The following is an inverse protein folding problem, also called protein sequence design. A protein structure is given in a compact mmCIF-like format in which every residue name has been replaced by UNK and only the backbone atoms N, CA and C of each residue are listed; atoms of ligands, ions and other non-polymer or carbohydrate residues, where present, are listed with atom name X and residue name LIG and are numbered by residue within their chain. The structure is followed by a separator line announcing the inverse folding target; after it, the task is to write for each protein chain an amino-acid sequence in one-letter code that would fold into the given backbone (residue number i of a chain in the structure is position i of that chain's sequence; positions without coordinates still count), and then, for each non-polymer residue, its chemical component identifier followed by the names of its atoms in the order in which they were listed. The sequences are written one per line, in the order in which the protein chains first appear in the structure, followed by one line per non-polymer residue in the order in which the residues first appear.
data_IF_725254646323
#
_entry.id   IF_725254646323
#
_cell.length_a   1.000
_cell.length_b   1.000
_cell.length_c   1.000
_cell.angle_alpha   90.00
_cell.angle_beta   90.00
_cell.angle_gamma   90.00
#
_symmetry.space_group_name_H-M   'P 1'
#
loop_
_entity.id
_entity.type
_entity.pdbx_description
1 polymer ?
#
# COMPACT_ATOMS: atom_id res chain seq x y z
N UNK A 1 22.35 5.27 14.85
CA UNK A 1 22.38 7.08 15.23
C UNK A 1 22.18 7.51 13.83
N UNK A 2 22.41 8.91 14.20
CA UNK A 2 22.39 9.88 13.01
C UNK A 2 23.11 9.46 12.06
N UNK A 3 24.57 9.36 12.08
CA UNK A 3 25.66 9.51 11.16
C UNK A 3 25.25 8.27 10.48
N UNK A 4 24.91 6.83 11.31
CA UNK A 4 25.02 5.80 10.46
C UNK A 4 23.68 5.70 9.44
N UNK A 5 22.99 7.00 9.74
CA UNK A 5 21.54 7.16 8.42
C UNK A 5 21.93 7.65 7.15
N UNK A 6 23.34 8.47 7.79
CA UNK A 6 23.65 8.94 6.47
C UNK A 6 24.33 8.58 5.75
N UNK A 7 25.37 8.19 6.21
CA UNK A 7 25.67 6.84 5.46
C UNK A 7 24.96 5.96 4.42
N UNK A 8 24.02 5.44 5.50
CA UNK A 8 22.91 4.86 4.31
C UNK A 8 22.49 5.88 3.33
N UNK A 9 21.94 7.05 3.60
CA UNK A 9 21.25 7.64 2.36
C UNK A 9 22.28 8.16 1.38
N UNK A 10 23.62 7.56 1.31
CA UNK A 10 24.42 8.00 0.46
C UNK A 10 24.26 6.59 -0.65
N UNK A 11 24.14 5.60 0.23
CA UNK A 11 24.01 4.10 -0.34
C UNK A 11 22.72 3.94 -1.13
N UNK A 12 21.97 5.41 -0.66
CA UNK A 12 20.75 5.48 -1.44
C UNK A 12 19.60 4.62 -0.90
N UNK A 13 19.11 4.44 -0.97
CA UNK A 13 17.51 3.59 -0.45
C UNK A 13 17.77 2.15 -0.84
N UNK A 14 19.07 1.83 -0.91
CA UNK A 14 19.37 0.55 -0.85
C UNK A 14 18.75 -0.22 0.45
N UNK A 15 17.52 -1.26 0.16
CA UNK A 15 17.17 -2.05 1.53
C UNK A 15 16.41 -1.22 2.02
N UNK A 16 16.13 0.15 1.83
CA UNK A 16 15.16 0.91 2.88
C UNK A 16 13.60 0.59 2.18
N UNK A 17 12.61 0.19 3.04
CA UNK A 17 11.15 0.19 2.62
C UNK A 17 10.95 1.53 1.84
N UNK A 18 9.68 1.11 1.30
CA UNK A 18 9.06 2.28 0.57
C UNK A 18 8.14 3.14 1.47
N UNK A 19 8.28 4.15 1.32
CA UNK A 19 7.48 5.52 2.20
C UNK A 19 5.82 5.02 2.79
N UNK A 20 5.63 5.82 3.74
CA UNK A 20 4.37 5.03 4.16
C UNK A 20 3.32 5.68 2.63
N UNK A 21 2.02 4.65 2.45
CA UNK A 21 0.91 4.98 1.48
C UNK A 21 -0.05 5.73 2.11
N UNK A 22 -1.09 5.29 1.18
CA UNK A 22 -2.49 6.05 1.68
C UNK A 22 -3.80 4.88 0.99
N UNK A 23 -4.74 4.76 1.97
CA UNK A 23 -6.01 4.31 1.63
C UNK A 23 -6.84 5.37 1.64
N UNK A 24 -7.52 4.94 0.21
CA UNK A 24 -8.81 6.19 0.02
C UNK A 24 -10.07 5.15 0.02
N UNK A 25 -11.39 5.47 0.62
CA UNK A 25 -12.48 4.67 0.95
C UNK A 25 -13.19 5.58 -0.28
N UNK A 26 -14.27 4.66 -1.06
CA UNK A 26 -14.60 4.62 -1.70
C UNK A 26 -16.56 4.00 -1.30
N UNK A 27 -17.24 4.54 -1.47
CA UNK A 27 -18.92 3.72 -1.33
C UNK A 27 -19.65 3.69 -2.86
N UNK A 28 -20.43 2.97 -3.37
CA UNK A 28 -21.48 3.40 -4.66
C UNK A 28 -22.46 4.13 -3.89
N UNK A 29 -23.31 5.46 -4.81
CA UNK A 29 -24.60 5.76 -4.17
C UNK A 29 -25.25 5.24 -4.82
N UNK A 30 -26.49 5.42 -4.79
CA UNK A 30 -27.80 5.29 -5.04
C UNK A 30 -28.04 4.86 -6.60
N UNK A 31 -27.14 5.22 -7.60
CA UNK A 31 -27.02 5.94 -9.15
C UNK A 31 -25.62 4.54 -9.52
N UNK A 32 -24.87 4.11 -8.15
CA UNK A 32 -23.60 3.22 -9.11
C UNK A 32 -22.52 4.02 -8.99
N UNK A 33 -21.90 5.79 -8.77
CA UNK A 33 -20.87 6.17 -8.80
C UNK A 33 -20.77 5.87 -7.87
N UNK A 34 -19.07 5.67 -7.56
CA UNK A 34 -18.16 5.96 -6.50
C UNK A 34 -18.07 7.46 -5.91
N UNK A 35 -18.36 7.12 -4.60
CA UNK A 35 -18.71 8.72 -3.49
C UNK A 35 -17.33 8.13 -2.72
N UNK A 36 -16.90 9.20 -2.47
CA UNK A 36 -15.37 9.49 -1.75
C UNK A 36 -15.95 9.59 -0.13
N UNK A 37 -15.57 8.74 0.36
CA UNK A 37 -15.73 8.95 1.76
C UNK A 37 -14.52 9.25 3.02
N UNK A 38 -13.99 9.09 2.22
CA UNK A 38 -12.11 9.47 3.24
C UNK A 38 -10.76 8.87 2.97
N UNK A 39 -9.78 9.34 3.86
CA UNK A 39 -8.58 8.93 3.49
C UNK A 39 -7.43 8.46 4.42
N UNK A 40 -6.75 8.00 4.71
CA UNK A 40 -5.69 7.53 5.50
C UNK A 40 -4.25 7.38 5.40
N UNK A 41 -3.63 7.89 5.68
CA UNK A 41 -1.88 7.36 5.42
C UNK A 41 -1.57 6.23 6.05
N UNK A 42 -1.08 4.90 5.56
CA UNK A 42 -0.58 3.72 5.85
C UNK A 42 0.54 3.44 6.00
N UNK A 43 1.38 3.15 7.11
CA UNK A 43 2.98 2.85 7.30
C UNK A 43 2.73 1.31 7.01
N UNK A 44 4.04 0.88 7.28
CA UNK A 44 4.07 -0.23 7.66
C UNK A 44 4.26 -0.63 9.17
N UNK A 45 3.37 -1.71 9.12
CA UNK A 45 2.90 -2.49 10.28
C UNK A 45 3.82 -3.43 10.71
N UNK A 46 4.19 -3.42 12.12
CA UNK A 46 5.22 -4.42 12.54
C UNK A 46 4.42 -6.07 12.31
N UNK A 47 5.62 -7.18 12.06
CA UNK A 47 5.02 -7.94 12.30
C UNK A 47 3.73 -8.53 13.09
N UNK A 48 2.42 -9.17 12.67
CA UNK A 48 1.80 -9.66 13.36
C UNK A 48 0.33 -8.36 14.38
N UNK A 49 0.99 -7.13 13.64
CA UNK A 49 0.04 -5.72 14.84
C UNK A 49 -1.05 -5.31 13.05
N UNK A 50 -1.92 -5.55 13.84
CA UNK A 50 -3.19 -5.03 12.81
C UNK A 50 -3.10 -2.95 12.99
N UNK A 51 -3.05 -2.63 12.59
CA UNK A 51 -3.34 -0.77 12.08
C UNK A 51 -5.25 -0.75 12.08
N UNK A 52 -5.92 -0.12 12.53
CA UNK A 52 -6.93 -0.05 11.85
C UNK A 52 -6.78 1.72 11.54
N UNK A 53 -7.65 1.94 10.31
CA UNK A 53 -7.71 3.30 9.59
C UNK A 53 -9.18 3.55 9.76
N UNK A 54 -9.13 4.42 10.19
CA UNK A 54 -10.92 4.70 10.45
C UNK A 54 -10.89 6.11 9.56
N UNK A 55 -11.97 5.66 8.70
CA UNK A 55 -12.26 6.75 8.45
C UNK A 55 -13.96 7.50 8.15
N UNK A 56 -13.95 8.52 8.85
CA UNK A 56 -15.45 8.59 9.33
C UNK A 56 -16.07 7.40 10.03
N UNK A 57 -17.34 8.34 10.59
CA UNK A 57 -17.74 7.04 11.91
C UNK A 57 -18.73 5.93 10.83
N UNK A 58 -18.44 5.95 9.47
CA UNK A 58 -19.42 5.23 8.91
C UNK A 58 -18.78 4.17 8.41
N UNK A 59 -17.48 3.79 8.28
CA UNK A 59 -16.59 2.55 7.66
C UNK A 59 -15.14 2.17 8.79
N UNK A 60 -15.68 1.11 8.90
CA UNK A 60 -14.43 0.50 10.22
C UNK A 60 -13.90 -0.75 9.27
N UNK A 61 -12.51 0.15 8.91
CA UNK A 61 -12.01 -0.68 7.54
C UNK A 61 -10.36 -0.94 8.65
N UNK A 62 -10.15 -2.16 8.76
CA UNK A 62 -8.63 -2.47 9.47
C UNK A 62 -7.81 -2.82 8.20
N UNK A 63 -6.50 -2.21 8.39
CA UNK A 63 -5.76 -2.40 7.29
C UNK A 63 -4.38 -2.68 7.83
N UNK A 64 -3.30 -3.22 6.87
CA UNK A 64 -2.39 -4.30 7.52
C UNK A 64 -1.33 -3.92 6.03
N UNK A 65 -0.21 -3.14 6.12
CA UNK A 65 0.56 -3.05 4.73
C UNK A 65 1.81 -3.72 5.60
N UNK A 66 2.58 -4.31 5.23
CA UNK A 66 3.63 -5.39 5.83
C UNK A 66 4.58 -5.83 4.49
N UNK A 67 6.26 -5.41 4.73
CA UNK A 67 7.24 -5.66 4.09
C UNK A 67 7.21 -7.48 3.97
N UNK A 68 6.62 -8.16 2.93
CA UNK A 68 7.29 -9.19 3.07
C UNK A 68 8.59 -9.75 2.53
N UNK A 69 8.57 -9.36 1.93
CA UNK A 69 10.24 -9.85 1.35
C UNK A 69 11.21 -8.44 0.32
N UNK A 70 12.54 -8.76 0.69
CA UNK A 70 13.76 -8.02 0.20
C UNK A 70 14.45 -9.09 -0.90
N UNK A 71 14.69 -8.37 -1.85
CA UNK A 71 15.82 -9.31 -2.53
C UNK A 71 16.67 -8.38 -3.66
N UNK A 72 18.25 -8.44 -2.82
CA UNK A 72 18.99 -7.93 -3.81
C UNK A 72 19.55 -8.95 -4.79
N UNK A 73 18.64 -7.97 -6.58
CA UNK A 73 19.13 -8.64 -7.68
C UNK A 73 20.62 -8.45 -8.04
N UNK A 74 21.28 -7.24 -8.00
CA UNK A 74 22.52 -6.84 -8.40
C UNK A 74 22.91 -5.69 -7.39
N UNK A 75 24.42 -4.71 -7.55
CA UNK A 75 24.57 -4.26 -7.00
C UNK A 75 23.61 -2.53 -6.98
N UNK A 76 22.65 -2.66 -8.16
CA UNK A 76 22.06 -1.66 -7.83
C UNK A 76 20.44 -1.61 -8.04
N UNK A 77 20.66 -3.16 -7.82
CA UNK A 77 19.08 -3.75 -8.22
C UNK A 77 18.68 -4.32 -7.42
N UNK A 78 17.33 -4.03 -6.66
CA UNK A 78 16.89 -4.49 -5.74
C UNK A 78 15.33 -4.95 -6.02
N UNK A 79 14.84 -5.91 -5.07
CA UNK A 79 12.96 -6.12 -5.16
C UNK A 79 12.57 -6.09 -3.78
N UNK A 80 10.98 -5.72 -3.79
CA UNK A 80 10.78 -6.08 -2.44
C UNK A 80 9.88 -6.06 -2.54
N UNK A 81 9.11 -7.34 -1.64
CA UNK A 81 7.53 -7.56 -1.59
C UNK A 81 6.72 -7.18 -0.66
N UNK A 82 5.21 -6.86 -0.79
CA UNK A 82 4.37 -6.18 0.48
C UNK A 82 3.21 -6.95 0.15
N UNK A 83 3.06 -6.94 1.35
CA UNK A 83 1.13 -7.26 1.07
C UNK A 83 0.44 -6.48 1.86
N UNK A 84 -0.70 -5.93 1.76
CA UNK A 84 -1.64 -5.27 2.21
C UNK A 84 -2.98 -5.94 2.40
N UNK A 85 -3.45 -5.93 3.62
CA UNK A 85 -5.30 -6.65 4.08
C UNK A 85 -5.63 -5.62 4.23
N UNK A 86 -6.97 -5.67 3.69
CA UNK A 86 -7.93 -4.92 3.92
C UNK A 86 -9.27 -5.51 4.61
N UNK A 87 -9.89 -5.18 5.42
CA UNK A 87 -10.85 -5.98 6.04
C UNK A 87 -11.80 -4.75 6.69
N UNK A 88 -12.95 -5.36 6.15
CA UNK A 88 -14.09 -4.15 5.84
C UNK A 88 -15.22 -4.78 7.02
N UNK A 89 -15.28 -4.23 7.96
CA UNK A 89 -16.11 -4.49 9.09
C UNK A 89 -17.54 -4.16 9.05
N UNK A 90 -17.83 -3.76 8.24
CA UNK A 90 -19.17 -3.05 8.10
C UNK A 90 -19.97 -3.64 6.88
N UNK A 91 -21.50 -3.67 6.66
CA UNK A 91 -22.37 -3.98 6.08
C UNK A 91 -22.33 -3.58 4.63
N UNK A 92 -21.81 -2.81 4.14
CA UNK A 92 -21.72 -1.62 2.63
C UNK A 92 -20.60 -2.55 2.32
N UNK A 93 -20.50 -2.62 1.39
CA UNK A 93 -19.20 -2.99 0.18
C UNK A 93 -18.12 -1.94 0.42
N UNK A 94 -17.04 -1.87 0.00
CA UNK A 94 -16.27 -0.77 -0.46
C UNK A 94 -15.63 -1.17 -1.65
N UNK A 95 -14.86 0.38 -2.04
CA UNK A 95 -13.69 0.26 -2.80
C UNK A 95 -12.55 0.64 -2.42
N UNK A 96 -11.56 0.09 -1.70
CA UNK A 96 -10.47 1.22 -1.55
C UNK A 96 -9.28 1.27 -2.23
N UNK A 97 -8.91 2.14 -2.35
CA UNK A 97 -7.70 2.64 -3.12
C UNK A 97 -6.55 2.78 -2.51
N UNK A 98 -5.61 1.62 -2.63
CA UNK A 98 -4.27 1.60 -2.26
C UNK A 98 -3.27 2.42 -2.85
N UNK A 99 -2.66 3.45 -2.22
CA UNK A 99 -1.80 4.52 -3.08
C UNK A 99 -0.85 4.50 -2.52
N UNK A 100 0.20 3.79 -3.26
CA UNK A 100 1.86 3.69 -2.86
C UNK A 100 2.78 4.76 -3.75
N UNK A 101 3.77 4.76 -3.36
CA UNK A 101 4.93 5.82 -3.83
C UNK A 101 6.25 4.96 -3.82
N UNK A 102 7.12 5.12 -4.24
CA UNK A 102 8.53 4.67 -4.84
C UNK A 102 9.27 5.93 -5.47
N UNK A 103 10.37 5.36 -5.17
CA UNK A 103 11.55 6.11 -5.20
C UNK A 103 13.24 5.88 -6.49
N UNK A 104 13.56 6.29 -7.45
CA UNK A 104 14.39 5.68 -8.04
C UNK A 104 13.32 5.47 -9.48
N UNK A 105 14.37 4.19 -10.07
CA UNK A 105 13.81 3.91 -11.30
C UNK A 105 12.85 2.52 -10.82
N UNK A 106 11.81 2.68 -10.89
CA UNK A 106 11.01 1.18 -9.99
C UNK A 106 9.69 0.70 -11.04
N UNK A 107 9.77 -0.44 -11.16
CA UNK A 107 8.82 -1.18 -12.50
C UNK A 107 8.31 -2.09 -11.22
N UNK A 108 6.18 -2.51 -11.27
CA UNK A 108 6.14 -3.90 -10.55
C UNK A 108 6.54 -4.56 -11.62
N UNK A 109 6.90 -5.78 -11.07
CA UNK A 109 7.00 -7.10 -11.56
C UNK A 109 6.14 -8.21 -11.00
N UNK A 110 5.63 -8.09 -10.14
CA UNK A 110 4.49 -8.83 -10.14
C UNK A 110 3.47 -8.69 -9.03
N UNK A 111 2.04 -8.44 -9.53
CA UNK A 111 1.04 -8.23 -8.67
C UNK A 111 -0.26 -9.18 -8.40
N UNK A 112 -0.61 -9.10 -7.63
CA UNK A 112 -2.11 -10.11 -7.21
C UNK A 112 -2.98 -9.20 -7.79
N UNK A 113 -3.27 -7.98 -8.42
CA UNK A 113 -4.21 -7.01 -8.73
C UNK A 113 -3.69 -6.13 -10.04
N UNK A 114 -4.47 -5.43 -10.78
CA UNK A 114 -4.12 -4.42 -11.57
C UNK A 114 -3.61 -3.31 -10.95
N UNK A 115 -2.61 -2.94 -11.36
CA UNK A 115 -2.19 -1.02 -10.73
C UNK A 115 -2.08 -0.22 -11.77
N UNK A 116 -2.42 0.83 -11.45
CA UNK A 116 -1.92 2.54 -12.27
C UNK A 116 -0.94 3.05 -11.74
N UNK A 117 0.05 2.81 -13.07
CA UNK A 117 1.10 3.90 -12.77
C UNK A 117 0.52 5.83 -12.53
N UNK A 118 0.85 6.31 -11.76
CA UNK A 118 -0.02 7.56 -11.47
C UNK A 118 0.65 9.07 -12.17
N UNK A 119 2.12 8.41 -11.82
CA UNK A 119 3.67 9.55 -11.99
C UNK A 119 4.61 8.66 -11.72
N UNK A 120 5.86 9.42 -12.03
CA UNK A 120 6.62 8.70 -11.88
C UNK A 120 7.37 8.60 -10.48
N UNK A 121 6.46 8.60 -9.31
CA UNK A 121 6.68 8.42 -7.70
C UNK A 121 5.21 7.63 -6.96
N UNK A 122 3.95 7.31 -7.75
CA UNK A 122 3.02 7.01 -7.72
C UNK A 122 2.61 6.01 -7.88
N UNK A 123 2.11 4.72 -7.69
CA UNK A 123 1.15 3.96 -8.58
C UNK A 123 -0.32 3.57 -7.52
N UNK A 124 -1.06 2.63 -7.77
CA UNK A 124 -2.10 2.73 -7.14
C UNK A 124 -2.87 1.70 -7.67
N UNK A 125 -3.59 0.48 -6.51
CA UNK A 125 -4.78 -0.58 -6.57
C UNK A 125 -5.80 -0.57 -5.99
N UNK A 126 -7.29 -0.61 -6.91
CA UNK A 126 -8.06 -0.33 -6.48
C UNK A 126 -8.82 -1.88 -6.02
N UNK A 127 -9.34 -1.54 -5.16
CA UNK A 127 -9.69 -3.29 -4.77
C UNK A 127 -11.23 -2.99 -3.66
N UNK A 128 -11.73 -3.97 -4.04
CA UNK A 128 -13.11 -3.89 -4.47
C UNK A 128 -13.30 -4.87 -2.85
N UNK A 129 -14.11 -4.70 -1.58
CA UNK A 129 -14.00 -5.03 -0.45
C UNK A 129 -15.65 -5.48 -0.17
N UNK A 130 -15.40 -6.85 -0.32
CA UNK A 130 -17.39 -6.92 0.11
C UNK A 130 -17.87 -7.15 1.83
N UNK A 131 -18.60 -7.01 1.89
CA UNK A 131 -19.13 -6.47 3.27
C UNK A 131 -18.87 -7.74 3.70
N UNK A 132 -18.42 -7.10 5.72
CA UNK A 132 -17.85 -8.13 6.51
C UNK A 132 -16.58 -9.15 5.96
N UNK A 133 -15.60 -8.50 5.23
CA UNK A 133 -14.64 -9.92 4.23
C UNK A 133 -13.28 -9.18 4.30
N UNK A 134 -12.11 -9.79 4.02
CA UNK A 134 -11.02 -8.91 3.84
C UNK A 134 -10.74 -9.73 2.78
N UNK A 135 -9.82 -8.79 1.87
CA UNK A 135 -9.02 -8.83 0.86
C UNK A 135 -7.60 -8.57 1.00
N UNK A 136 -6.98 -9.01 0.25
CA UNK A 136 -5.19 -9.47 0.42
C UNK A 136 -4.96 -9.09 -1.23
N UNK A 137 -3.62 -8.19 -1.27
CA UNK A 137 -3.44 -7.36 -2.47
C UNK A 137 -1.55 -7.49 -1.86
N UNK A 138 -1.01 -8.12 -2.84
CA UNK A 138 0.47 -8.48 -2.87
C UNK A 138 1.37 -8.24 -4.59
N UNK A 139 2.14 -7.34 -4.02
CA UNK A 139 2.96 -7.46 -4.89
C UNK A 139 4.33 -7.25 -4.66
N UNK A 140 5.12 -6.99 -5.68
CA UNK A 140 6.89 -6.81 -5.86
C UNK A 140 7.21 -6.23 -6.77
N UNK A 141 8.09 -4.99 -6.05
CA UNK A 141 8.41 -4.17 -6.97
C UNK A 141 10.01 -4.25 -7.23
N UNK A 142 10.29 -3.45 -8.28
CA UNK A 142 11.77 -3.67 -8.71
C UNK A 142 12.20 -2.06 -8.79
N UNK A 143 13.66 -1.72 -8.10
CA UNK A 143 13.93 -0.26 -7.72
C UNK A 143 14.88 -0.56 -8.29
N UNK A 144 15.87 0.45 -9.24
CA UNK A 144 17.00 0.63 -9.69
C UNK A 144 17.45 1.97 -9.14
#
# INVERSE_FOLDING_TARGET
NVKLELANSKDNNLGMPLPKGKVRVYKKDQDGALQFVGEDEIDHTPKDEKVRVYIGDAFDIAAERVQTGQQQISERVQRQSYSISLRNHKKEAVTVTCVEHAWGDWKIVNSSMPYTKKDSHTFEFNVKVAPDTEEKLTYTIEIK
#
